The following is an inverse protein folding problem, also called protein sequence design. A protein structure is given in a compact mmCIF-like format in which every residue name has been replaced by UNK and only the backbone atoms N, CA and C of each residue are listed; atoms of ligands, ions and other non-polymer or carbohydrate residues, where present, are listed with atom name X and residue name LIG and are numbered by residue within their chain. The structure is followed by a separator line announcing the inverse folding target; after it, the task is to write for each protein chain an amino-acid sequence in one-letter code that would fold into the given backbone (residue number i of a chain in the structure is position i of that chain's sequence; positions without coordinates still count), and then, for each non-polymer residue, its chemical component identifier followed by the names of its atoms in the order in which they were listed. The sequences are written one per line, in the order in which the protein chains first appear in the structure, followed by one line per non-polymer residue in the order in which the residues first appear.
data_IF_863603029174
#
_entry.id   IF_863603029174
#
_cell.length_a   1.000
_cell.length_b   1.000
_cell.length_c   1.000
_cell.angle_alpha   90.00
_cell.angle_beta   90.00
_cell.angle_gamma   90.00
#
_symmetry.space_group_name_H-M   'P 1'
#
loop_
_entity.id
_entity.type
_entity.pdbx_description
1 polymer ?
#
# COMPACT_ATOMS: atom_id res chain seq x y z
N UNK A 1 5.97 8.20 -20.39
CA UNK A 1 6.42 8.88 -18.86
C UNK A 1 6.42 7.22 -18.56
N UNK A 2 6.91 7.25 -17.42
CA UNK A 2 6.94 5.95 -16.82
C UNK A 2 6.12 5.99 -15.88
N UNK A 3 4.89 5.18 -15.62
CA UNK A 3 3.55 5.27 -14.57
C UNK A 3 4.83 4.83 -13.58
N UNK A 4 4.57 5.23 -12.35
CA UNK A 4 5.31 5.18 -10.67
C UNK A 4 4.26 4.40 -10.44
N UNK A 5 2.73 4.67 -10.36
CA UNK A 5 1.73 3.75 -9.77
C UNK A 5 2.20 2.21 -10.42
N UNK A 6 2.70 1.32 -10.13
CA UNK A 6 2.70 0.03 -10.04
C UNK A 6 2.20 -0.47 -8.52
N UNK A 7 1.70 -2.04 -9.19
CA UNK A 7 1.53 -3.06 -7.77
C UNK A 7 3.09 -2.70 -6.57
N UNK A 8 4.38 -2.82 -7.50
CA UNK A 8 5.72 -2.75 -6.69
C UNK A 8 5.05 -1.68 -5.75
N UNK A 9 4.72 -0.08 -5.75
CA UNK A 9 4.44 0.62 -5.09
C UNK A 9 3.36 1.25 -4.66
N UNK A 10 2.42 -0.42 -4.95
CA UNK A 10 1.07 -0.24 -4.66
C UNK A 10 1.06 -0.78 -2.43
N UNK A 11 0.58 0.32 -1.46
CA UNK A 11 -0.14 0.00 -0.53
C UNK A 11 -0.29 -1.64 -0.30
N UNK A 12 -1.43 -1.80 -0.89
CA UNK A 12 -2.01 -3.35 -1.12
C UNK A 12 -0.92 -4.74 -1.85
N UNK A 13 0.11 -4.31 -2.26
CA UNK A 13 0.96 -5.46 -2.94
C UNK A 13 2.03 -5.53 -1.55
N UNK A 14 2.48 -7.10 -1.99
CA UNK A 14 3.01 -7.95 -0.49
C UNK A 14 4.29 -8.65 -1.80
N UNK A 15 5.37 -8.27 -2.49
CA UNK A 15 6.34 -8.91 -2.91
C UNK A 15 6.97 -10.42 -2.45
N UNK A 16 6.87 -11.41 -3.52
CA UNK A 16 7.47 -12.19 -3.29
C UNK A 16 9.08 -12.23 -3.23
N UNK A 17 9.32 -13.55 -2.03
CA UNK A 17 11.29 -13.70 -2.51
C UNK A 17 12.07 -13.04 -1.69
N UNK A 18 13.12 -12.87 -1.92
CA UNK A 18 14.12 -12.04 -0.71
C UNK A 18 13.74 -10.80 -0.23
N UNK A 19 13.06 -10.09 0.63
CA UNK A 19 12.88 -8.85 1.34
C UNK A 19 11.68 -8.12 0.31
N UNK A 20 10.93 -9.35 -0.10
CA UNK A 20 9.61 -8.66 -1.04
C UNK A 20 9.92 -7.73 -2.34
N UNK A 21 11.09 -8.21 -2.93
CA UNK A 21 11.67 -7.72 -3.99
C UNK A 21 11.52 -8.19 -5.20
N UNK A 22 10.72 -9.75 -5.27
CA UNK A 22 10.57 -10.37 -6.33
C UNK A 22 9.70 -9.61 -7.46
N UNK A 23 9.63 -10.47 -8.72
CA UNK A 23 8.83 -10.01 -9.83
C UNK A 23 7.66 -9.69 -10.09
N UNK A 24 7.04 -11.14 -8.88
CA UNK A 24 5.31 -11.39 -8.65
C UNK A 24 5.50 -11.59 -7.29
N UNK A 25 4.43 -10.76 -7.20
CA UNK A 25 3.58 -10.36 -5.73
C UNK A 25 1.75 -11.05 -5.60
N UNK A 26 1.27 -10.86 -4.62
CA UNK A 26 0.24 -10.86 -3.78
C UNK A 26 -0.64 -9.93 -3.94
N UNK A 27 -1.56 -9.30 -4.51
CA UNK A 27 -2.53 -8.40 -4.09
C UNK A 27 -3.25 -8.12 -3.45
N UNK A 28 -3.92 -7.66 -1.99
CA UNK A 28 -4.62 -8.03 -1.03
C UNK A 28 -5.40 -6.29 -0.76
N UNK A 29 -5.97 -6.19 -1.93
CA UNK A 29 -6.66 -5.37 -2.19
C UNK A 29 -7.97 -5.61 -2.15
N UNK A 30 -8.56 -6.66 -2.77
CA UNK A 30 -10.05 -7.14 -2.37
C UNK A 30 -9.78 -9.02 -2.21
N UNK A 31 -10.60 -8.97 -0.77
CA UNK A 31 -10.26 -10.18 -0.28
C UNK A 31 -10.45 -11.46 -1.17
N UNK A 32 -10.16 -12.19 -1.63
CA UNK A 32 -10.15 -13.68 -1.70
C UNK A 32 -11.51 -14.66 -1.97
N UNK A 33 -12.48 -14.67 -3.13
CA UNK A 33 -13.71 -15.81 -3.13
C UNK A 33 -13.63 -17.03 -3.16
N UNK A 34 -14.02 -17.66 -1.80
CA UNK A 34 -13.91 -19.34 -2.08
C UNK A 34 -15.07 -19.64 -2.74
N UNK A 35 -14.90 -20.78 -3.51
CA UNK A 35 -15.66 -21.40 -4.21
C UNK A 35 -15.33 -22.62 -4.32
N UNK A 36 -16.05 -23.53 -4.70
CA UNK A 36 -15.73 -24.94 -4.40
C UNK A 36 -14.82 -25.52 -5.13
N UNK A 37 -14.52 -24.84 -6.73
CA UNK A 37 -13.35 -24.69 -7.33
C UNK A 37 -11.50 -24.21 -6.85
N UNK A 38 -12.13 -23.38 -5.64
CA UNK A 38 -11.13 -22.76 -4.90
C UNK A 38 -11.08 -22.74 -3.64
N UNK A 39 -11.41 -23.91 -2.67
CA UNK A 39 -11.87 -23.80 -1.29
C UNK A 39 -10.98 -22.66 -0.26
N UNK A 40 -9.03 -22.70 -0.87
CA UNK A 40 -8.37 -22.12 0.13
C UNK A 40 -8.43 -20.67 0.03
N UNK A 41 -9.22 -20.11 -1.72
CA UNK A 41 -9.25 -18.75 -1.65
C UNK A 41 -7.95 -18.10 -1.38
N UNK A 42 -7.11 -17.88 -2.56
CA UNK A 42 -6.56 -17.29 -2.78
C UNK A 42 -6.32 -16.30 -3.27
N UNK A 43 -5.57 -15.12 -2.93
CA UNK A 43 -5.62 -13.92 -3.25
C UNK A 43 -4.77 -13.72 -4.60
N UNK A 44 -4.64 -12.91 -5.37
CA UNK A 44 -4.13 -13.34 -6.55
C UNK A 44 -2.55 -12.79 -7.12
N UNK A 45 -1.81 -13.55 -7.80
CA UNK A 45 -0.47 -13.04 -8.10
C UNK A 45 -0.44 -12.48 -8.97
N UNK A 46 0.45 -11.46 -9.05
CA UNK A 46 0.64 -10.46 -9.73
C UNK A 46 1.89 -9.79 -9.86
N UNK A 47 2.23 -9.15 -11.35
CA UNK A 47 3.64 -8.76 -11.69
C UNK A 47 4.09 -7.34 -10.56
N UNK A 48 4.97 -7.26 -10.36
CA UNK A 48 5.43 -5.51 -9.48
C UNK A 48 5.29 -4.29 -10.96
N UNK A 49 5.24 -4.89 -12.14
CA UNK A 49 5.03 -4.17 -13.08
C UNK A 49 3.26 -3.54 -13.45
N UNK A 50 2.21 -4.53 -13.01
CA UNK A 50 1.06 -4.85 -13.04
C UNK A 50 0.68 -2.89 -12.02
N UNK A 51 -0.86 -2.69 -13.15
CA UNK A 51 -1.56 -1.62 -12.93
C UNK A 51 -2.61 -1.77 -12.91
N UNK A 52 -3.70 -1.48 -11.87
CA UNK A 52 -5.34 -2.04 -11.74
C UNK A 52 -6.57 -1.37 -11.68
N UNK A 53 -5.86 -0.10 -11.74
CA UNK A 53 -6.75 1.58 -11.70
C UNK A 53 -7.40 1.57 -10.06
N UNK A 54 -6.62 1.16 -9.52
CA UNK A 54 -7.17 1.04 -7.78
C UNK A 54 -5.61 1.08 -6.81
N UNK A 55 -5.01 1.85 -7.39
CA UNK A 55 -3.53 2.35 -6.35
C UNK A 55 -3.89 2.93 -5.46
N UNK A 56 -2.68 2.82 -4.54
CA UNK A 56 -2.87 3.38 -3.13
C UNK A 56 -1.36 3.55 -2.79
N UNK A 57 -0.81 4.81 -2.72
CA UNK A 57 0.39 4.68 -1.53
C UNK A 57 0.18 4.61 -0.25
N UNK A 58 1.46 4.16 0.35
CA UNK A 58 1.17 3.94 2.11
C UNK A 58 1.16 5.11 2.73
N UNK A 59 0.38 4.88 3.42
CA UNK A 59 0.34 6.36 4.55
C UNK A 59 1.41 6.40 4.65
N UNK A 60 2.13 7.49 5.15
CA UNK A 60 3.22 7.86 6.11
C UNK A 60 2.47 8.40 7.31
N UNK A 61 2.87 7.10 7.74
CA UNK A 61 2.49 7.41 9.48
C UNK A 61 2.92 8.84 9.50
N UNK A 62 2.54 9.59 10.64
CA UNK A 62 3.22 10.76 10.95
C UNK A 62 4.19 10.30 11.83
N UNK A 63 5.56 10.52 11.64
CA UNK A 63 6.69 10.15 12.54
C UNK A 63 6.47 10.80 13.91
N UNK A 64 6.20 9.82 15.30
CA UNK A 64 6.42 10.63 16.49
C UNK A 64 7.24 11.23 16.71
N UNK A 65 7.24 12.73 16.54
CA UNK A 65 8.68 13.38 16.67
C UNK A 65 9.00 14.14 15.19
N UNK A 66 8.62 14.53 14.39
CA UNK A 66 8.88 15.54 13.48
C UNK A 66 7.67 16.72 13.37
N UNK A 67 6.84 16.88 14.57
CA UNK A 67 5.86 18.19 14.53
C UNK A 67 7.25 18.99 15.09
N UNK A 68 7.12 20.41 14.03
CA UNK A 68 7.83 21.39 14.63
C UNK A 68 6.69 22.04 15.54
N UNK A 69 7.39 22.05 16.91
CA UNK A 69 7.03 22.54 18.30
C UNK A 69 6.36 24.17 17.35
N UNK A 70 6.47 24.63 16.26
CA UNK A 70 5.85 25.96 16.38
C UNK A 70 4.52 26.24 16.26
N UNK A 71 3.64 25.12 15.38
CA UNK A 71 2.63 24.66 15.04
C UNK A 71 1.28 24.70 15.72
N UNK A 72 1.03 24.61 16.98
CA UNK A 72 0.19 24.45 18.07
C UNK A 72 -0.38 25.12 18.95
N UNK A 73 0.56 26.00 19.70
CA UNK A 73 0.41 26.61 21.22
C UNK A 73 0.13 27.88 21.18
N UNK A 74 0.13 28.96 19.99
CA UNK A 74 0.02 30.37 20.11
C UNK A 74 -1.36 30.60 19.25
N UNK A 75 -2.31 30.19 18.80
CA UNK A 75 -3.71 30.14 18.09
C UNK A 75 -4.92 30.01 18.66
N UNK A 76 -4.30 29.44 19.99
CA UNK A 76 -5.82 29.57 21.21
C UNK A 76 -5.81 30.58 22.12
N UNK A 77 -5.02 32.03 22.21
CA UNK A 77 -4.75 32.81 22.91
C UNK A 77 -5.54 34.32 22.95
N UNK A 78 -5.62 34.64 21.10
CA UNK A 78 -6.06 35.87 20.99
C UNK A 78 -7.84 35.50 20.88
N UNK A 79 -8.36 36.11 21.98
CA UNK A 79 -9.72 36.96 22.05
C UNK A 79 -9.11 37.94 23.09
#
# INVERSE_FOLDING_TARGET
MKRLDTCYTCRFWEGQGLRQRGPKGTCRRYPPVVTPRSPEGDFPITLSTDWCGEWKRVASQPSPGTGDPADSIYDDLVE
#
